data_IF_526661097606
#
_entry.id   IF_526661097606
#
_cell.length_a   1.000
_cell.length_b   1.000
_cell.length_c   1.000
_cell.angle_alpha   90.00
_cell.angle_beta   90.00
_cell.angle_gamma   90.00
#
_symmetry.space_group_name_H-M   'P 1'
#
loop_
_entity.id
_entity.type
_entity.pdbx_description
1 polymer ?
#
# COMPACT_ATOMS: atom_id res chain seq x y z
N UNK A 1 0.64 -26.27 -16.59
CA UNK A 1 0.63 -25.22 -15.81
C UNK A 1 -1.01 -24.55 -15.23
N UNK A 2 -0.96 -24.17 -14.05
CA UNK A 2 -2.44 -23.47 -13.73
C UNK A 2 -1.87 -21.83 -14.45
N UNK A 3 -3.11 -21.66 -15.12
CA UNK A 3 -3.01 -20.46 -15.49
C UNK A 3 -3.04 -19.25 -14.62
N UNK A 4 -3.06 -19.74 -13.19
CA UNK A 4 -2.96 -18.79 -12.00
C UNK A 4 -2.19 -19.11 -10.97
N UNK A 5 -0.93 -18.08 -10.93
CA UNK A 5 -0.28 -18.31 -9.90
C UNK A 5 -0.93 -18.55 -8.33
N UNK A 6 -2.21 -17.85 -8.01
CA UNK A 6 -2.74 -17.59 -7.25
C UNK A 6 -4.48 -17.45 -7.11
N UNK A 7 -5.02 -18.28 -6.56
CA UNK A 7 -6.41 -17.89 -6.66
C UNK A 7 -7.40 -17.81 -5.12
N UNK A 8 -8.17 -17.39 -5.10
CA UNK A 8 -8.86 -16.80 -3.89
C UNK A 8 -10.67 -17.19 -4.73
N UNK A 9 -11.17 -18.02 -3.76
CA UNK A 9 -12.60 -18.16 -4.36
C UNK A 9 -13.75 -17.97 -2.81
N UNK A 10 -14.45 -18.01 -3.17
CA UNK A 10 -15.84 -17.81 -2.24
C UNK A 10 -15.23 -17.35 -0.56
N UNK A 11 -14.36 -15.92 -0.91
CA UNK A 11 -14.00 -15.90 0.73
C UNK A 11 -14.63 -15.07 1.64
N UNK A 12 -14.93 -15.33 2.66
CA UNK A 12 -15.91 -14.23 3.63
C UNK A 12 -14.96 -14.49 4.38
N UNK A 13 -15.40 -13.58 5.69
CA UNK A 13 -14.73 -12.91 6.93
C UNK A 13 -15.44 -12.34 7.70
N UNK A 14 -16.22 -12.15 9.35
CA UNK A 14 -16.86 -11.82 10.09
C UNK A 14 -16.02 -11.01 10.65
N UNK A 15 -16.70 -9.97 11.38
CA UNK A 15 -15.57 -9.53 12.52
C UNK A 15 -17.17 -9.65 13.35
N UNK A 16 -17.01 -9.02 14.92
CA UNK A 16 -18.28 -8.67 15.58
C UNK A 16 -18.96 -7.57 14.97
N UNK A 17 -20.40 -7.23 14.75
CA UNK A 17 -21.07 -6.44 13.99
C UNK A 17 -21.08 -6.34 12.51
N UNK A 18 -19.99 -6.74 12.03
CA UNK A 18 -20.02 -6.56 10.35
C UNK A 18 -19.51 -7.56 9.56
N UNK A 19 -19.46 -8.17 8.34
CA UNK A 19 -19.39 -9.01 7.43
C UNK A 19 -18.54 -8.25 6.81
N UNK A 20 -17.21 -8.01 7.07
CA UNK A 20 -16.10 -7.36 5.77
C UNK A 20 -15.60 -8.00 4.89
N UNK A 21 -16.07 -9.77 4.22
CA UNK A 21 -16.31 -9.96 2.95
C UNK A 21 -16.74 -11.12 2.92
N UNK A 22 -18.08 -10.89 1.85
CA UNK A 22 -18.94 -11.93 1.47
C UNK A 22 -18.63 -12.49 0.24
N UNK A 23 -18.28 -13.79 0.09
CA UNK A 23 -17.87 -14.74 -1.36
C UNK A 23 -16.67 -13.77 -2.37
N UNK A 24 -15.60 -12.67 -1.60
CA UNK A 24 -15.02 -12.54 -2.21
C UNK A 24 -13.73 -13.48 -3.00
N UNK A 25 -13.74 -12.94 -4.25
CA UNK A 25 -12.54 -13.20 -5.40
C UNK A 25 -11.55 -12.68 -5.73
N UNK A 26 -10.33 -13.24 -6.01
CA UNK A 26 -9.46 -12.92 -6.37
C UNK A 26 -8.69 -13.87 -7.46
N UNK A 27 -8.60 -13.77 -8.57
CA UNK A 27 -7.32 -14.74 -9.50
C UNK A 27 -5.53 -13.70 -9.84
N UNK A 28 -4.49 -14.60 -9.94
CA UNK A 28 -3.57 -13.63 -10.08
C UNK A 28 -2.95 -14.48 -11.18
N UNK A 29 -2.35 -13.46 -12.55
CA UNK A 29 -1.42 -14.60 -13.12
C UNK A 29 -0.20 -14.41 -13.33
N UNK A 30 0.90 -15.17 -13.17
CA UNK A 30 2.09 -14.84 -13.32
C UNK A 30 2.75 -13.35 -14.23
N UNK A 31 3.46 -12.57 -13.43
CA UNK A 31 3.74 -11.37 -14.60
C UNK A 31 3.15 -10.53 -14.60
N UNK A 32 1.64 -10.58 -14.04
CA UNK A 32 1.09 -9.24 -14.08
C UNK A 32 0.40 -8.30 -13.08
N UNK A 33 0.36 -6.81 -13.09
CA UNK A 33 -0.22 -6.45 -12.14
C UNK A 33 -1.53 -6.08 -12.18
N UNK A 34 -2.15 -7.20 -10.79
CA UNK A 34 -3.52 -7.01 -10.39
C UNK A 34 -4.13 -6.24 -9.92
N UNK A 35 -4.56 -4.93 -10.11
CA UNK A 35 -5.03 -3.76 -9.20
C UNK A 35 -6.17 -4.01 -8.63
N UNK A 36 -6.37 -3.58 -7.49
CA UNK A 36 -8.10 -4.36 -6.57
C UNK A 36 -8.27 -3.05 -5.90
N UNK A 37 -9.61 -2.44 -6.71
CA UNK A 37 -9.93 -1.61 -6.49
C UNK A 37 -11.17 -1.33 -5.65
N UNK A 38 -11.87 -0.47 -4.87
CA UNK A 38 -12.96 -0.24 -4.51
C UNK A 38 -13.24 0.95 -3.09
N UNK A 39 -14.07 1.16 -2.69
CA UNK A 39 -14.15 2.69 -1.76
C UNK A 39 -13.22 1.87 -0.29
N UNK A 40 -13.54 2.90 0.39
CA UNK A 40 -12.78 2.51 1.87
C UNK A 40 -14.02 1.13 2.53
N UNK A 41 -13.04 0.85 3.41
CA UNK A 41 -14.25 -0.30 3.36
C UNK A 41 -15.21 -1.04 3.16
N UNK A 42 -14.68 -1.05 1.41
CA UNK A 42 -14.85 -2.41 0.47
C UNK A 42 -14.47 -3.53 0.52
N UNK A 43 -13.85 -3.91 2.21
CA UNK A 43 -13.01 -5.11 2.36
C UNK A 43 -11.86 -6.02 1.74
N UNK A 44 -11.03 -4.60 1.04
CA UNK A 44 -9.38 -4.88 0.03
C UNK A 44 -8.59 -5.67 1.01
N UNK A 45 -8.15 -4.53 1.61
CA UNK A 45 -6.81 -4.81 2.95
C UNK A 45 -7.51 -5.92 3.97
N UNK A 46 -8.89 -6.22 3.84
CA UNK A 46 -9.66 -7.78 5.04
C UNK A 46 -8.62 -8.65 3.87
N UNK A 47 -9.20 -8.95 2.28
CA UNK A 47 -8.84 -9.49 1.88
C UNK A 47 -7.49 -10.29 1.43
N UNK A 48 -6.49 -9.01 1.51
CA UNK A 48 -5.17 -9.00 1.71
C UNK A 48 -4.82 -9.65 3.04
N UNK A 49 -5.15 -9.47 4.32
CA UNK A 49 -4.98 -9.75 5.68
C UNK A 49 -5.05 -11.57 5.20
N UNK A 50 -6.44 -11.98 4.59
CA UNK A 50 -6.44 -12.94 4.42
C UNK A 50 -5.68 -14.07 3.50
N UNK A 51 -5.23 -13.75 2.63
CA UNK A 51 -4.42 -13.48 1.37
C UNK A 51 -2.82 -13.96 2.61
N UNK A 52 -2.16 -12.97 3.27
CA UNK A 52 -0.94 -13.18 3.90
C UNK A 52 -1.60 -13.94 5.49
N UNK A 53 -2.07 -14.57 5.31
CA UNK A 53 -2.57 -15.31 6.65
C UNK A 53 -2.50 -14.70 8.49
N UNK A 54 -3.03 -12.93 7.90
CA UNK A 54 -3.31 -11.97 9.38
C UNK A 54 -4.05 -12.72 9.75
N UNK A 55 -5.43 -12.91 9.23
CA UNK A 55 -7.01 -13.13 9.65
C UNK A 55 -6.94 -14.75 9.05
N UNK A 56 -7.66 -15.48 9.49
CA UNK A 56 -8.12 -16.65 8.77
C UNK A 56 -9.61 -16.21 8.34
N UNK A 57 -9.69 -16.74 7.07
CA UNK A 57 -11.01 -17.13 6.53
C UNK A 57 -12.15 -17.43 6.97
N UNK A 58 -13.09 -17.24 7.51
CA UNK A 58 -14.32 -18.10 7.68
C UNK A 58 -14.82 -19.32 6.87
N UNK A 59 -15.02 -19.02 5.37
CA UNK A 59 -15.28 -19.56 4.33
C UNK A 59 -14.30 -19.48 2.97
N UNK A 60 -14.23 -20.27 2.50
CA UNK A 60 -14.15 -20.11 0.92
C UNK A 60 -12.42 -20.83 0.57
N UNK A 61 -11.96 -20.87 -0.05
CA UNK A 61 -10.43 -21.72 -0.64
C UNK A 61 -9.32 -20.49 -1.15
N UNK A 62 -8.25 -21.28 -1.07
CA UNK A 62 -6.92 -20.27 -1.60
C UNK A 62 -6.57 -21.67 -2.19
N UNK A 63 -5.71 -21.35 -3.78
CA UNK A 63 -5.03 -22.19 -4.45
C UNK A 63 -3.75 -21.34 -4.68
N UNK A 64 -2.69 -22.43 -4.96
CA UNK A 64 -1.26 -22.28 -5.43
C UNK A 64 -1.02 -23.01 -6.67
N UNK A 65 -1.03 -22.67 -7.68
CA UNK A 65 -0.70 -23.73 -8.85
C UNK A 65 -1.73 -23.99 -9.07
N UNK A 66 -2.94 -24.10 -8.72
CA UNK A 66 -4.13 -24.70 -8.90
C UNK A 66 -4.50 -25.94 -7.76
N UNK A 67 -3.56 -25.91 -6.84
CA UNK A 67 -3.63 -26.69 -5.39
C UNK A 67 -4.38 -25.85 -4.44
N UNK A 68 -4.61 -26.62 -3.69
CA UNK A 68 -5.72 -26.06 -2.52
C UNK A 68 -4.48 -26.07 -1.42
N UNK A 69 -4.45 -25.20 -1.00
CA UNK A 69 -3.52 -24.88 0.07
C UNK A 69 -4.30 -23.89 1.58
N UNK A 70 -3.72 -23.65 2.52
CA UNK A 70 -3.88 -23.11 3.95
C UNK A 70 -3.07 -22.94 4.19
N UNK A 71 -3.36 -21.42 4.52
CA UNK A 71 -2.21 -20.44 5.14
C UNK A 71 -2.62 -20.31 6.84
N UNK A 72 -1.23 -20.47 7.11
CA UNK A 72 -1.64 -20.21 8.58
C UNK A 72 -1.09 -19.24 9.59
N UNK A 73 -0.51 -18.45 8.87
CA UNK A 73 0.50 -17.23 9.50
C UNK A 73 1.49 -16.77 8.42
N UNK A 74 1.62 -15.60 8.81
CA UNK A 74 2.59 -14.53 7.95
C UNK A 74 3.71 -15.22 7.27
N UNK A 75 4.43 -16.15 8.98
CA UNK A 75 5.30 -16.64 7.87
C UNK A 75 5.46 -18.02 6.89
N UNK A 76 4.13 -18.41 6.88
CA UNK A 76 3.67 -19.69 6.29
C UNK A 76 2.97 -19.09 4.91
N UNK A 77 2.77 -18.15 4.41
CA UNK A 77 2.10 -16.67 3.72
C UNK A 77 3.33 -16.68 2.70
N UNK A 78 4.90 -16.39 3.88
CA UNK A 78 6.44 -16.42 3.18
C UNK A 78 6.77 -17.23 2.60
N UNK A 79 6.74 -18.23 2.81
CA UNK A 79 7.63 -19.98 2.61
C UNK A 79 6.88 -20.27 1.37
N UNK A 80 5.54 -19.49 1.23
CA UNK A 80 4.44 -20.20 0.10
C UNK A 80 5.02 -18.99 -1.07
N UNK A 81 5.89 -18.34 -0.76
CA UNK A 81 5.97 -16.93 -1.64
C UNK A 81 5.06 -15.87 -2.08
N UNK A 82 4.41 -15.52 -0.91
CA UNK A 82 3.43 -14.71 -0.94
C UNK A 82 4.11 -13.09 0.07
N UNK A 83 4.22 -12.24 -0.57
CA UNK A 83 4.91 -11.36 0.10
C UNK A 83 4.12 -10.46 0.36
N UNK A 84 3.96 -9.06 1.44
CA UNK A 84 3.11 -7.68 1.47
C UNK A 84 3.92 -6.96 1.90
N UNK A 85 3.99 -5.63 1.52
CA UNK A 85 4.34 -4.40 1.85
C UNK A 85 3.24 -3.48 2.43
N UNK A 86 3.18 -3.14 3.55
CA UNK A 86 2.37 -2.26 4.41
C UNK A 86 2.21 -0.93 4.12
N UNK A 87 0.58 -0.44 4.00
CA UNK A 87 0.76 1.10 3.39
C UNK A 87 1.06 1.60 4.86
N UNK A 88 1.62 1.14 6.23
CA UNK A 88 2.70 1.99 6.98
C UNK A 88 3.66 1.10 6.99
N UNK A 89 4.60 1.70 6.65
CA UNK A 89 5.89 0.99 7.53
C UNK A 89 6.50 1.11 8.63
N UNK A 90 7.23 0.05 8.51
CA UNK A 90 7.25 -0.28 10.03
C UNK A 90 8.77 -1.12 10.00
N UNK A 91 9.61 -0.31 9.79
CA UNK A 91 10.73 -0.56 9.59
C UNK A 91 11.28 -0.47 11.37
N UNK A 92 12.34 -1.39 11.61
CA UNK A 92 13.50 -1.39 13.13
C UNK A 92 14.57 0.45 12.66
N UNK A 93 13.90 1.12 13.04
CA UNK A 93 15.17 2.39 12.93
C UNK A 93 16.69 2.31 13.27
N UNK A 94 16.60 1.76 14.10
CA UNK A 94 18.09 1.84 15.20
C UNK A 94 18.76 0.27 14.18
N UNK A 95 17.97 -0.35 13.31
CA UNK A 95 18.94 -1.79 12.68
C UNK A 95 19.33 -1.18 11.26
N UNK A 96 20.45 -1.87 10.70
CA UNK A 96 20.67 -1.48 9.38
C UNK A 96 19.51 -1.94 8.84
N UNK A 97 19.93 -1.91 7.25
CA UNK A 97 19.27 -2.27 5.96
C UNK A 97 19.33 -3.22 6.04
N UNK A 98 20.28 -4.15 6.04
CA UNK A 98 20.41 -5.77 6.18
C UNK A 98 19.71 -6.13 6.93
N UNK A 99 19.98 -5.40 8.35
CA UNK A 99 19.36 -6.27 9.14
C UNK A 99 17.97 -6.40 9.29
N UNK A 100 17.36 -5.27 8.61
CA UNK A 100 16.19 -5.23 8.54
C UNK A 100 15.41 -6.02 7.47
N UNK A 101 16.11 -6.05 5.85
CA UNK A 101 15.70 -7.27 5.24
C UNK A 101 15.62 -8.44 5.47
N UNK A 102 16.87 -8.82 6.44
CA UNK A 102 16.84 -10.31 6.64
C UNK A 102 16.49 -10.73 8.06
N UNK A 103 15.47 -9.63 8.60
CA UNK A 103 14.78 -9.87 9.68
C UNK A 103 13.73 -11.42 10.11
N UNK A 104 14.56 -12.10 11.01
CA UNK A 104 14.08 -13.64 10.82
C UNK A 104 14.71 -14.43 9.99
N UNK A 105 15.04 -14.41 9.01
CA UNK A 105 15.87 -15.20 8.29
C UNK A 105 17.37 -15.09 7.77
N UNK A 106 18.21 -14.72 9.20
CA UNK A 106 19.18 -14.09 9.21
C UNK A 106 20.24 -15.25 8.32
N UNK A 107 20.93 -15.00 7.46
CA UNK A 107 22.29 -15.56 6.92
C UNK A 107 23.03 -16.47 8.05
N UNK A 108 23.33 -17.72 8.46
CA UNK A 108 23.87 -18.47 9.28
C UNK A 108 25.45 -19.09 8.77
N UNK A 109 26.29 -18.84 9.71
CA UNK A 109 27.86 -19.95 9.27
C UNK A 109 27.90 -20.49 10.80
N UNK A 110 28.97 -21.23 10.78
CA UNK A 110 29.18 -21.84 12.08
C UNK A 110 30.16 -21.33 12.20
N UNK A 111 30.41 -20.81 13.73
CA UNK A 111 32.27 -20.62 14.17
C UNK A 111 32.64 -22.14 14.85
N UNK A 112 33.95 -22.34 14.49
CA UNK A 112 34.26 -23.62 15.13
C UNK A 112 33.63 -24.81 14.67
N UNK A 113 32.87 -24.71 13.26
CA UNK A 113 32.48 -26.00 12.86
C UNK A 113 30.83 -26.62 13.48
N UNK A 114 30.58 -25.68 15.04
CA UNK A 114 29.94 -26.34 15.94
C UNK A 114 28.68 -25.04 16.66
N UNK A 115 29.36 -23.58 16.62
CA UNK A 115 28.03 -22.36 16.95
C UNK A 115 27.93 -22.05 15.83
N UNK A 116 26.33 -21.73 15.88
CA UNK A 116 25.68 -20.99 15.02
C UNK A 116 26.01 -19.47 15.01
N UNK A 117 26.37 -19.07 14.06
CA UNK A 117 26.53 -17.32 14.44
C UNK A 117 25.93 -16.76 13.34
N UNK A 118 25.32 -15.41 13.83
CA UNK A 118 24.59 -14.60 12.29
C UNK A 118 26.17 -14.21 10.74
N UNK A 119 25.72 -14.67 9.77
CA UNK A 119 26.98 -14.42 8.73
C UNK A 119 26.87 -12.57 8.31
N UNK A 120 27.52 -11.96 9.29
CA UNK A 120 26.90 -10.75 8.65
C UNK A 120 27.69 -10.05 7.35
N UNK A 121 29.24 -11.13 6.74
CA UNK A 121 29.60 -10.55 5.56
C UNK A 121 28.38 -11.09 4.40
N UNK A 122 27.78 -12.27 4.62
CA UNK A 122 27.01 -12.76 3.48
C UNK A 122 25.48 -11.73 3.42
N UNK A 123 25.09 -11.40 4.76
CA UNK A 123 24.06 -10.73 4.89
C UNK A 123 24.25 -9.17 4.16
N UNK A 124 25.32 -8.78 4.28
CA UNK A 124 25.54 -7.42 3.64
C UNK A 124 25.94 -7.67 2.53
N UNK A 125 26.52 -8.47 1.88
CA UNK A 125 26.55 -9.05 0.34
C UNK A 125 25.29 -9.05 -0.44
N UNK A 126 24.58 -10.14 0.10
CA UNK A 126 23.30 -10.28 -0.28
C UNK A 126 22.41 -9.29 -0.51
N UNK A 127 22.21 -7.89 0.74
CA UNK A 127 21.75 -6.90 0.98
C UNK A 127 22.30 -5.84 -0.52
N UNK A 128 23.41 -6.05 -0.75
CA UNK A 128 23.57 -5.49 -1.72
C UNK A 128 23.23 -5.56 -3.20
N UNK A 129 23.41 -6.77 -3.48
CA UNK A 129 22.55 -7.75 -4.72
C UNK A 129 21.17 -6.42 -5.06
N UNK A 130 20.32 -7.37 -3.90
CA UNK A 130 19.02 -7.04 -3.12
C UNK A 130 18.53 -5.51 -3.97
N UNK A 131 19.58 -4.57 -3.04
CA UNK A 131 19.43 -2.62 -3.49
C UNK A 131 19.36 -2.89 -4.91
N UNK A 132 20.42 -3.50 -5.24
CA UNK A 132 20.39 -3.07 -6.89
C UNK A 132 19.33 -3.71 -7.76
N UNK A 133 18.76 -4.96 -7.16
CA UNK A 133 17.55 -5.06 -8.42
C UNK A 133 15.98 -3.93 -7.84
N UNK A 134 16.18 -3.72 -7.02
CA UNK A 134 15.45 -2.59 -6.86
C UNK A 134 16.13 -1.27 -6.80
N UNK A 135 16.65 -1.11 -7.80
CA UNK A 135 17.74 0.70 -8.07
C UNK A 135 17.65 1.23 -6.93
N UNK A 136 18.39 0.79 -6.19
CA UNK A 136 18.89 1.85 -4.82
C UNK A 136 20.36 1.26 -4.58
N UNK A 137 20.80 2.79 -4.36
CA UNK A 137 22.07 2.70 -4.24
C UNK A 137 22.81 3.54 -2.91
N UNK A 138 22.42 2.68 -1.82
CA UNK A 138 22.94 3.26 -0.42
C UNK A 138 23.68 1.86 0.14
N UNK A 139 24.30 2.30 1.51
CA UNK A 139 25.20 1.18 1.95
C UNK A 139 23.85 0.33 2.35
N UNK A 140 24.24 -1.31 2.60
CA UNK A 140 23.56 -1.71 3.57
C UNK A 140 23.71 -1.62 4.75
N UNK A 141 24.80 -1.50 5.78
CA UNK A 141 25.06 -0.95 6.60
C UNK A 141 24.71 0.19 7.11
N UNK A 142 24.18 0.79 7.05
CA UNK A 142 23.17 2.28 6.93
C UNK A 142 21.84 1.95 7.99
N UNK A 143 21.91 2.89 8.74
CA UNK A 143 20.50 2.88 9.76
C UNK A 143 19.44 3.26 9.11
N UNK A 144 18.07 2.52 9.04
CA UNK A 144 16.98 2.47 8.30
C UNK A 144 16.19 3.95 8.70
N UNK A 145 16.51 4.55 10.23
CA UNK A 145 16.00 5.75 10.53
C UNK A 145 16.96 6.55 10.03
N UNK A 146 18.06 6.45 9.31
CA UNK A 146 18.32 7.58 7.90
C UNK A 146 17.94 7.70 6.72
N UNK A 147 17.52 6.58 6.49
CA UNK A 147 16.40 6.83 5.20
C UNK A 147 15.22 7.47 4.73
N UNK A 148 15.33 8.25 4.20
CA UNK A 148 14.02 9.04 3.24
C UNK A 148 13.15 7.52 3.44
N UNK A 149 11.46 8.22 3.11
CA UNK A 149 10.41 7.34 3.57
C UNK A 149 10.12 6.76 2.15
N UNK A 150 10.80 6.89 0.83
CA UNK A 150 10.97 6.43 -0.59
C UNK A 150 12.30 5.40 -0.41
N UNK A 151 12.71 5.58 0.31
CA UNK A 151 14.00 4.40 0.53
C UNK A 151 13.73 3.66 1.53
N UNK A 152 13.48 3.67 2.44
CA UNK A 152 12.21 2.57 3.58
C UNK A 152 11.24 2.26 2.83
N UNK A 153 10.82 2.60 1.67
CA UNK A 153 9.65 1.42 0.89
C UNK A 153 10.37 0.38 -0.16
N UNK A 154 11.57 1.10 -0.38
CA UNK A 154 12.34 0.38 -1.41
C UNK A 154 12.74 -0.58 -0.34
N UNK A 155 13.40 -0.73 0.89
CA UNK A 155 13.96 -1.42 1.73
C UNK A 155 12.90 -3.11 1.76
N UNK A 156 11.52 -2.36 2.41
CA UNK A 156 10.58 -3.01 2.50
C UNK A 156 10.35 -4.03 1.07
N UNK A 157 9.99 -3.47 -0.19
CA UNK A 157 10.23 -4.31 -1.53
C UNK A 157 11.69 -5.20 -1.71
N UNK A 158 12.48 -4.61 -1.29
CA UNK A 158 13.82 -5.85 -1.09
C UNK A 158 13.71 -6.85 -0.37
N UNK A 159 13.20 -6.64 0.84
CA UNK A 159 12.49 -7.45 1.67
C UNK A 159 11.97 -8.73 1.39
N UNK A 160 10.75 -8.37 0.55
CA UNK A 160 9.93 -8.81 -0.12
C UNK A 160 10.37 -10.05 -0.91
N UNK A 161 11.56 -8.91 -1.85
CA UNK A 161 12.09 -9.62 -2.82
C UNK A 161 12.89 -10.83 -2.52
N UNK A 162 13.91 -10.43 -1.64
CA UNK A 162 14.63 -11.26 -0.52
C UNK A 162 13.91 -12.63 -0.55
N UNK A 163 12.70 -13.02 -0.11
CA UNK A 163 12.07 -13.86 0.22
C UNK A 163 11.69 -14.87 -1.12
N UNK A 164 12.19 -14.68 -2.27
CA UNK A 164 11.65 -15.73 -3.76
C UNK A 164 10.04 -15.06 -3.68
N UNK A 165 9.45 -13.85 -3.33
CA UNK A 165 8.22 -13.84 -2.92
C UNK A 165 8.11 -14.36 -4.61
N UNK A 166 6.59 -15.09 -5.02
CA UNK A 166 5.89 -14.93 -6.58
C UNK A 166 4.79 -14.60 -6.47
N UNK A 167 3.87 -14.09 -5.75
CA UNK A 167 3.03 -12.68 -5.14
C UNK A 167 3.56 -11.53 -4.71
N UNK A 168 3.22 -10.49 -4.77
CA UNK A 168 3.60 -9.10 -3.93
C UNK A 168 2.72 -8.39 -3.79
N UNK A 169 2.12 -8.04 -2.63
CA UNK A 169 1.27 -7.36 -2.11
C UNK A 169 1.68 -5.87 -1.66
N UNK A 170 0.94 -4.85 -2.47
CA UNK A 170 1.59 -3.50 -2.64
C UNK A 170 0.39 -2.90 -2.06
N UNK A 171 0.35 -2.52 -0.73
CA UNK A 171 -1.37 -1.67 -0.05
C UNK A 171 -0.64 -0.04 -0.14
N UNK A 172 -1.37 0.63 -1.20
CA UNK A 172 -1.33 1.70 -0.93
C UNK A 172 0.26 2.43 -0.95
N UNK A 173 1.21 1.82 -1.88
CA UNK A 173 2.62 2.00 -1.54
C UNK A 173 2.93 3.63 -2.24
N UNK A 174 2.31 4.30 -2.88
CA UNK A 174 2.38 5.86 -3.71
C UNK A 174 1.95 6.87 -2.49
N UNK A 175 1.48 6.44 -1.05
CA UNK A 175 0.43 7.63 -0.47
C UNK A 175 1.09 8.56 -0.17
N UNK A 176 2.63 8.62 0.24
CA UNK A 176 4.22 9.32 0.49
C UNK A 176 5.03 9.74 0.06
N UNK A 177 4.34 9.33 -1.40
CA UNK A 177 5.77 9.97 -2.41
C UNK A 177 5.65 10.50 -3.71
N UNK A 178 6.76 11.16 -3.43
CA UNK A 178 6.73 12.09 -4.77
C UNK A 178 6.52 11.52 -6.49
N UNK A 179 6.32 12.23 -6.76
CA UNK A 179 6.26 11.60 -8.15
C UNK A 179 7.43 11.03 -8.89
N UNK A 180 8.46 11.70 -8.88
CA UNK A 180 9.88 10.89 -9.21
C UNK A 180 9.84 9.97 -8.70
N UNK A 181 9.90 9.59 -7.33
CA UNK A 181 9.37 8.17 -6.47
C UNK A 181 8.99 7.36 -6.90
N UNK A 182 7.38 7.73 -7.38
CA UNK A 182 6.52 7.02 -7.61
C UNK A 182 6.85 6.38 -9.42
N UNK A 183 7.63 6.92 -10.31
CA UNK A 183 8.03 6.78 -11.45
C UNK A 183 9.71 5.58 -10.95
N UNK A 184 10.33 5.99 -9.86
CA UNK A 184 11.19 4.31 -9.23
C UNK A 184 10.61 3.65 -9.19
N UNK A 185 9.20 3.26 -8.22
CA UNK A 185 8.46 2.36 -7.64
C UNK A 185 7.90 1.54 -9.29
N UNK A 186 7.55 2.07 -10.29
CA UNK A 186 6.76 2.11 -11.37
C UNK A 186 7.90 1.07 -12.23
N UNK A 187 9.04 1.24 -12.54
CA UNK A 187 10.43 1.05 -12.48
C UNK A 187 10.66 -0.68 -12.19
N UNK A 188 10.11 -0.76 -11.01
CA UNK A 188 10.73 -1.55 -9.99
C UNK A 188 9.57 -2.47 -10.33
N UNK A 189 8.62 -2.08 -10.36
CA UNK A 189 7.55 -3.37 -10.48
C UNK A 189 7.56 -3.81 -11.67
N UNK A 190 7.82 -3.00 -13.25
CA UNK A 190 7.84 -3.85 -14.18
C UNK A 190 9.46 -4.61 -14.29
N UNK A 191 10.11 -4.65 -13.36
CA UNK A 191 11.28 -5.42 -13.29
C UNK A 191 11.19 -6.98 -12.47
N UNK A 192 10.07 -6.56 -11.73
CA UNK A 192 9.36 -8.02 -10.98
C UNK A 192 8.47 -8.84 -11.91
N UNK A 193 7.50 -8.08 -12.92
CA UNK A 193 6.88 -8.09 -14.11
C UNK A 193 7.46 -9.58 -14.89
N UNK A 194 8.68 -8.41 -15.17
CA UNK A 194 9.97 -9.58 -16.17
C UNK A 194 9.94 -10.84 -15.29
N UNK A 195 10.28 -10.59 -14.19
CA UNK A 195 10.38 -12.19 -13.45
C UNK A 195 9.52 -12.78 -13.06
N UNK A 196 8.31 -13.01 -13.61
CA UNK A 196 7.26 -13.17 -13.32
C UNK A 196 6.68 -13.31 -11.85
N UNK A 197 6.91 -12.14 -11.17
CA UNK A 197 6.12 -11.70 -10.19
C UNK A 197 4.28 -11.40 -10.29
N UNK A 198 3.82 -11.96 -9.50
CA UNK A 198 2.30 -11.08 -9.93
C UNK A 198 2.23 -10.34 -8.90
N UNK A 199 1.66 -9.30 -9.19
CA UNK A 199 1.94 -7.97 -7.94
C UNK A 199 0.23 -7.82 -7.68
N UNK A 200 -0.35 -7.81 -6.73
CA UNK A 200 -1.37 -7.15 -6.09
C UNK A 200 -1.37 -5.61 -5.99
N UNK A 201 -1.86 -4.66 -6.39
CA UNK A 201 -1.72 -3.25 -6.52
C UNK A 201 -2.82 -2.70 -5.76
N UNK A 202 -2.83 -2.01 -4.58
CA UNK A 202 -4.00 -1.29 -4.24
C UNK A 202 -3.79 0.31 -4.19
N UNK A 203 -4.56 0.62 -4.88
CA UNK A 203 -4.26 2.37 -4.78
C UNK A 203 -5.96 3.06 -5.11
N UNK A 204 -5.91 4.10 -4.55
CA UNK A 204 -7.02 5.11 -4.93
C UNK A 204 -6.87 5.91 -6.12
N UNK A 205 -5.89 6.08 -6.80
CA UNK A 205 -5.18 6.63 -7.77
C UNK A 205 -5.56 6.12 -8.55
N UNK A 206 -6.92 6.65 -9.76
CA UNK A 206 -6.87 5.89 -11.36
C UNK A 206 -5.92 6.07 -12.42
N UNK A 207 -4.91 7.12 -12.16
CA UNK A 207 -4.25 7.33 -13.11
C UNK A 207 -3.36 6.43 -12.66
N UNK A 208 -2.72 5.61 -11.54
CA UNK A 208 -1.27 5.02 -11.74
C UNK A 208 -2.34 3.81 -11.78
N UNK A 209 -3.61 3.04 -11.56
CA UNK A 209 -3.84 2.18 -12.11
C UNK A 209 -3.92 2.12 -13.65
N UNK A 210 -4.72 3.00 -13.78
CA UNK A 210 -5.19 2.96 -15.36
C UNK A 210 -3.35 2.73 -16.20
N UNK A 211 -2.04 3.12 -15.79
CA UNK A 211 -0.71 3.49 -16.30
C UNK A 211 -0.03 1.70 -16.10
N UNK A 212 -0.19 1.06 -15.03
CA UNK A 212 0.41 0.12 -14.52
C UNK A 212 -0.30 -1.41 -14.39
N UNK A 213 -1.26 -1.26 -14.56
CA UNK A 213 -2.26 -2.39 -14.36
C UNK A 213 -2.63 -3.30 -15.49
N UNK A 214 -2.23 -3.96 -15.37
CA UNK A 214 -3.09 -5.45 -16.41
C UNK A 214 -4.58 -5.53 -16.32
N UNK A 215 -4.77 -5.85 -14.98
CA UNK A 215 -6.13 -6.19 -14.57
C UNK A 215 -6.77 -5.72 -13.35
N UNK A 216 -8.03 -5.63 -13.39
CA UNK A 216 -8.34 -4.72 -12.30
C UNK A 216 -9.94 -4.95 -11.82
N UNK A 217 -9.82 -5.67 -10.53
CA UNK A 217 -10.55 -6.50 -9.76
C UNK A 217 -11.21 -5.38 -8.76
N UNK A 218 -13.00 -4.94 -8.94
CA UNK A 218 -13.63 -4.23 -7.99
C UNK A 218 -14.53 -4.93 -6.84
N UNK A 219 -13.96 -4.64 -5.76
CA UNK A 219 -15.00 -4.84 -4.66
C UNK A 219 -15.70 -3.44 -3.90
N UNK A 220 -16.70 -4.09 -3.42
CA UNK A 220 -17.80 -3.21 -3.29
C UNK A 220 -18.48 -3.68 -2.13
N UNK A 221 -18.92 -3.23 -0.82
CA UNK A 221 -19.31 -4.17 0.36
C UNK A 221 -18.94 -4.91 0.89
N UNK A 222 -17.34 -5.55 0.50
CA UNK A 222 -16.91 -7.10 0.57
C UNK A 222 -17.33 -7.96 -0.55
N UNK A 223 -18.16 -7.24 -1.27
CA UNK A 223 -18.27 -8.65 -2.74
C UNK A 223 -17.01 -8.34 -3.23
N UNK A 224 -17.38 -8.95 -4.25
CA UNK A 224 -16.64 -9.39 -5.84
C UNK A 224 -17.76 -8.61 -6.83
N UNK A 225 -17.14 -7.74 -7.27
CA UNK A 225 -18.12 -7.24 -8.72
C UNK A 225 -18.00 -7.76 -9.93
N UNK A 226 -16.68 -7.10 -10.12
CA UNK A 226 -15.85 -8.20 -11.77
C UNK A 226 -14.13 -7.83 -11.35
N UNK A 227 -13.87 -8.37 -12.79
CA UNK A 227 -12.34 -8.23 -13.06
C UNK A 227 -12.28 -8.20 -14.69
N UNK A 228 -11.51 -6.88 -14.98
CA UNK A 228 -12.10 -6.34 -16.31
C UNK A 228 -10.19 -6.04 -16.40
N UNK A 229 -9.80 -6.36 -18.08
CA UNK A 229 -8.32 -6.10 -18.40
C UNK A 229 -8.36 -4.27 -18.32
N UNK A 230 -7.40 -3.74 -17.70
CA UNK A 230 -7.30 -2.26 -17.41
C UNK A 230 -7.37 -1.27 -18.81
N UNK A 231 -6.84 -2.04 -19.90
CA UNK A 231 -7.10 -1.24 -21.04
C UNK A 231 -8.74 -0.92 -21.65
N UNK A 232 -9.76 -1.58 -21.23
CA UNK A 232 -10.56 -1.92 -21.48
C UNK A 232 -11.92 -0.66 -20.53
N UNK A 233 -11.52 -0.46 -19.43
CA UNK A 233 -11.25 0.64 -18.47
C UNK A 233 -10.85 2.04 -18.38
N UNK A 234 -12.36 2.81 -17.91
CA UNK A 234 -12.13 4.11 -18.20
C UNK A 234 -12.25 4.45 -16.44
N UNK A 235 -11.80 5.58 -15.96
CA UNK A 235 -12.07 6.52 -14.77
C UNK A 235 -13.75 6.31 -14.35
N UNK A 236 -14.63 7.00 -15.09
CA UNK A 236 -15.69 6.81 -15.04
C UNK A 236 -16.80 5.63 -14.85
N UNK A 237 -15.74 4.42 -15.96
CA UNK A 237 -16.52 3.13 -15.58
C UNK A 237 -15.90 2.25 -13.94
N UNK A 238 -14.94 2.64 -13.72
CA UNK A 238 -14.40 2.44 -12.83
C UNK A 238 -15.36 2.76 -11.27
N UNK A 239 -15.34 4.24 -11.29
CA UNK A 239 -16.03 4.87 -10.01
C UNK A 239 -17.80 3.96 -10.25
N UNK A 240 -18.16 4.25 -11.27
CA UNK A 240 -19.50 2.82 -11.48
C UNK A 240 -19.81 1.82 -11.05
N UNK A 241 -19.15 1.15 -10.83
CA UNK A 241 -18.61 -0.24 -10.55
C UNK A 241 -18.27 -0.22 -8.96
N UNK A 242 -17.22 0.90 -8.68
CA UNK A 242 -17.15 1.08 -7.37
C UNK A 242 -18.67 1.70 -6.46
N UNK A 243 -18.87 3.18 -7.01
CA UNK A 243 -20.26 3.41 -6.10
C UNK A 243 -21.28 2.37 -6.28
N UNK A 244 -21.43 1.59 -7.71
CA UNK A 244 -23.12 1.00 -7.87
C UNK A 244 -24.21 2.12 -8.80
N UNK A 245 -23.68 2.82 -8.99
CA UNK A 245 -24.80 3.79 -9.52
C UNK A 245 -23.76 4.65 -10.08
N UNK A 246 -24.33 5.29 -11.40
CA UNK A 246 -23.84 6.42 -12.34
C UNK A 246 -23.89 7.76 -11.35
N UNK A 247 -22.38 8.76 -11.51
CA UNK A 247 -22.13 9.71 -10.65
C UNK A 247 -22.94 10.92 -11.85
N UNK A 248 -24.28 11.28 -12.06
CA UNK A 248 -24.24 11.96 -12.46
C UNK A 248 -24.20 14.00 -12.47
N UNK A 249 -23.59 13.91 -10.82
CA UNK A 249 -23.73 14.83 -10.55
C UNK A 249 -22.33 14.91 -9.35
N UNK A 250 -21.15 15.15 -9.43
CA UNK A 250 -19.55 14.82 -9.04
C UNK A 250 -19.89 16.04 -8.05
N UNK A 251 -20.40 17.34 -8.47
CA UNK A 251 -20.71 18.77 -7.85
C UNK A 251 -21.96 18.83 -7.49
N UNK A 252 -22.66 18.74 -6.35
CA UNK A 252 -24.10 19.19 -6.20
C UNK A 252 -24.11 20.47 -6.02
N UNK A 253 -25.19 21.06 -7.03
CA UNK A 253 -25.08 22.72 -6.34
C UNK A 253 -25.36 23.14 -5.52
N UNK A 254 -24.60 24.30 -4.77
CA UNK A 254 -24.84 24.77 -3.76
C UNK A 254 -26.03 25.60 -3.01
N UNK A 255 -26.72 25.29 -2.32
CA UNK A 255 -28.23 25.75 -1.88
C UNK A 255 -28.45 26.08 -0.68
N UNK A 256 -26.34 26.30 0.18
CA UNK A 256 -26.16 26.51 1.16
C UNK A 256 -26.51 28.75 1.43
N UNK A 257 -26.96 28.90 2.30
CA UNK A 257 -27.04 30.75 2.50
C UNK A 257 -25.73 31.26 3.19
N UNK A 258 -25.06 31.70 3.08
CA UNK A 258 -23.81 32.31 3.71
C UNK A 258 -24.14 32.95 4.39
N UNK A 259 -24.50 33.06 5.86
CA UNK A 259 -24.71 33.77 6.94
C UNK A 259 -23.37 35.02 7.95
N UNK A 260 -23.82 34.75 8.46
CA UNK A 260 -22.78 35.98 9.77
C UNK A 260 -21.25 35.68 9.68
N UNK A 261 -20.62 36.14 9.53
CA UNK A 261 -19.26 35.75 9.99
C UNK A 261 -19.03 34.79 11.52
N UNK A 262 -18.22 33.86 11.25
CA UNK A 262 -18.61 33.10 12.74
C UNK A 262 -17.04 32.64 12.93
N UNK A 263 -15.90 32.58 12.69
CA UNK A 263 -14.34 33.24 12.92
C UNK A 263 -13.50 33.98 11.77
N UNK A 264 -12.87 34.77 12.74
CA UNK A 264 -11.68 35.37 11.37
C UNK A 264 -10.87 35.24 12.14
N UNK A 265 -9.97 34.84 11.05
CA UNK A 265 -8.17 34.78 11.42
C UNK A 265 -7.46 36.32 11.18
N UNK A 266 -6.79 36.71 11.68
CA UNK A 266 -5.66 37.47 11.35
C UNK A 266 -4.21 37.45 11.16
N UNK A 267 -3.47 37.71 10.90
CA UNK A 267 -2.37 37.19 10.74
C UNK A 267 -1.57 37.08 11.46
N UNK A 268 -2.28 35.20 11.58
CA UNK A 268 -1.75 33.92 12.27
C UNK A 268 -0.50 33.39 11.67
N UNK A 269 0.74 33.49 12.70
CA UNK A 269 1.96 32.93 12.32
C UNK A 269 2.10 31.91 13.18
N UNK A 270 2.99 31.17 13.18
CA UNK A 270 3.18 29.70 13.76
C UNK A 270 4.38 30.18 14.93
N UNK A 271 4.88 29.96 15.51
CA UNK A 271 5.68 29.98 16.85
C UNK A 271 7.01 29.41 16.20
N UNK A 272 6.81 28.00 15.36
CA UNK A 272 7.96 27.70 15.07
C UNK A 272 8.02 28.60 13.65
N UNK A 273 9.40 28.97 13.33
CA UNK A 273 9.78 30.14 12.36
C UNK A 273 9.49 29.23 11.04
N UNK A 274 9.78 27.73 10.56
CA UNK A 274 9.52 27.15 9.73
C UNK A 274 8.52 26.65 9.14
N UNK A 275 7.46 27.25 9.75
CA UNK A 275 6.15 26.86 9.44
C UNK A 275 5.28 27.60 9.13
N UNK A 276 4.02 28.20 9.11
CA UNK A 276 2.85 29.01 8.09
C UNK A 276 3.58 30.36 8.96
N UNK A 277 3.23 31.82 7.97
CA UNK A 277 3.24 32.90 8.48
C UNK A 277 2.07 33.76 7.57
N UNK A 278 1.65 34.64 8.90
CA UNK A 278 0.63 35.76 8.24
C UNK A 278 -0.49 35.34 7.02
N UNK A 279 -1.03 33.97 8.21
CA UNK A 279 -2.52 33.56 7.21
C UNK A 279 -3.46 34.37 7.69
N UNK A 280 -4.25 34.96 6.97
CA UNK A 280 -5.61 35.79 7.18
C UNK A 280 -6.76 34.97 6.51
N UNK A 281 -8.18 34.49 7.38
CA UNK A 281 -9.53 34.37 6.27
C UNK A 281 -10.17 34.52 7.70
N UNK A 282 -11.54 34.42 6.87
CA UNK A 282 -13.21 34.54 7.49
C UNK A 282 -13.69 33.04 6.87
N UNK A 283 -14.70 32.73 8.00
CA UNK A 283 -15.68 31.87 7.67
C UNK A 283 -16.77 32.19 8.40
N UNK A 284 -17.99 31.93 7.75
CA UNK A 284 -19.03 31.85 7.75
C UNK A 284 -19.77 31.35 8.12
N UNK A 285 -21.14 31.43 8.73
CA UNK A 285 -22.42 30.11 9.43
C UNK A 285 -23.36 29.94 7.96
N UNK A 286 -22.70 28.46 8.06
CA UNK A 286 -23.58 27.78 6.73
C UNK A 286 -22.54 27.86 5.24
N UNK A 287 -21.35 27.99 6.01
CA UNK A 287 -19.62 27.92 4.88
C UNK A 287 -18.96 26.73 4.63
N UNK A 288 -19.01 26.47 3.92
CA UNK A 288 -17.97 25.42 3.80
C UNK A 288 -16.27 25.99 3.07
N UNK A 289 -15.38 26.18 3.89
CA UNK A 289 -14.42 26.70 3.29
C UNK A 289 -13.14 25.64 3.38
N UNK A 290 -12.98 25.81 1.59
CA UNK A 290 -11.85 25.03 1.29
C UNK A 290 -10.15 25.30 1.88
N UNK A 291 -9.46 24.35 2.63
CA UNK A 291 -8.05 24.69 2.74
C UNK A 291 -7.54 23.90 2.12
N UNK A 292 -6.81 24.42 0.87
CA UNK A 292 -5.96 23.66 -0.37
C UNK A 292 -4.24 23.65 -0.22
N UNK A 293 -3.42 23.09 -0.51
CA UNK A 293 -2.40 22.89 -0.87
C UNK A 293 -1.17 21.47 -0.81
N UNK A 294 -0.28 22.05 -1.35
CA UNK A 294 0.90 20.95 -1.36
C UNK A 294 1.03 19.81 -0.17
N UNK A 295 1.67 18.55 -0.83
CA UNK A 295 2.58 18.41 0.99
C UNK A 295 3.59 19.00 1.25
N UNK A 296 3.43 18.95 2.16
CA UNK A 296 4.68 20.42 3.15
C UNK A 296 4.14 21.81 3.10
N UNK A 297 2.64 21.97 2.40
CA UNK A 297 2.18 23.49 2.35
C UNK A 297 1.86 24.02 3.99
N UNK A 298 2.10 23.25 5.01
CA UNK A 298 1.69 23.75 6.38
C UNK A 298 0.15 23.62 6.75
N UNK A 299 -0.62 23.09 5.88
CA UNK A 299 -2.15 22.80 6.21
C UNK A 299 -2.28 22.09 7.73
N UNK A 300 -1.80 21.27 8.00
CA UNK A 300 -2.18 20.10 9.26
C UNK A 300 -1.69 21.34 10.28
N UNK A 301 -0.36 21.68 10.32
CA UNK A 301 -0.01 23.46 11.29
C UNK A 301 -1.19 24.03 12.12
N UNK A 302 -1.31 24.43 10.36
CA UNK A 302 -2.09 25.90 10.55
C UNK A 302 -3.54 25.30 11.06
N UNK A 303 -4.26 24.33 10.96
CA UNK A 303 -5.62 23.74 11.83
C UNK A 303 -4.84 23.34 13.05
N UNK A 304 -4.32 22.74 13.40
CA UNK A 304 -3.77 21.86 14.82
C UNK A 304 -3.10 23.66 15.95
N UNK A 305 -2.59 24.40 15.08
CA UNK A 305 -2.93 26.47 15.77
C UNK A 305 -3.85 26.46 15.93
N UNK A 306 -4.61 26.90 14.84
CA UNK A 306 -6.43 27.41 15.64
C UNK A 306 -7.01 26.25 16.38
N UNK A 307 -6.94 25.00 16.40
CA UNK A 307 -7.77 24.20 16.99
C UNK A 307 -6.96 24.34 18.93
N UNK A 308 -5.90 24.81 18.84
CA UNK A 308 -4.86 25.36 20.08
C UNK A 308 -3.93 23.55 20.45
N UNK A 309 -3.17 22.84 19.69
CA UNK A 309 -2.44 21.98 20.18
C UNK A 309 -1.21 21.95 19.75
N UNK A 310 -1.01 23.07 18.82
CA UNK A 310 0.92 23.98 18.53
C UNK A 310 0.73 25.36 19.15
#
# INVERSE_FOLDING_TARGET
MSEYVLEMTGVCKSFPGVKALDHAQLKLHPGKVHALMGENGAGKSTLMKCMFGIYKMDEGQIKIDGQPVTIQDPMDALKKGIAMVHQELQPIPARTVGENIFLGRYPMKKFLGIIPMIDHDKMYADTAELLKKVRMNFDPRQKVGELSVSQMQSVEIAKAVSANCRVLILDEPTSSLTQNEVEALFRIIEDLKAENVAIVYISHKMDEILRIGDEVTIMRDGQYIGTWEAKDLTTDKIITQMVGRELTNLYPPRENVVGEEILRVENFTSINPKSFRNVSFTLHKGEILGVGGLVGAQRTELMEGLFGIR
#
